data_IF_244913591890
#
_entry.id   IF_244913591890
#
_cell.length_a   1.000
_cell.length_b   1.000
_cell.length_c   1.000
_cell.angle_alpha   90.00
_cell.angle_beta   90.00
_cell.angle_gamma   90.00
#
_symmetry.space_group_name_H-M   'P 1'
#
loop_
_entity.id
_entity.type
_entity.pdbx_description
1 polymer ?
#
# COMPACT_ATOMS: atom_id res chain seq x y z
N UNK A 1 6.72 -1.61 -7.47
CA UNK A 1 7.01 -2.73 -7.52
C UNK A 1 7.21 -3.15 -8.76
N UNK A 2 9.08 -3.83 -8.79
CA UNK A 2 9.88 -4.36 -9.77
C UNK A 2 9.70 -6.25 -9.33
N UNK A 3 8.78 -6.81 -9.64
CA UNK A 3 9.08 -8.32 -9.62
C UNK A 3 9.22 -8.76 -11.16
N UNK A 4 9.87 -9.96 -10.99
CA UNK A 4 10.11 -10.79 -12.53
C UNK A 4 10.63 -9.99 -13.78
N UNK A 5 10.88 -8.68 -13.80
CA UNK A 5 10.88 -7.64 -14.91
C UNK A 5 9.83 -6.76 -14.96
N UNK A 6 9.00 -6.96 -14.21
CA UNK A 6 7.93 -6.54 -14.68
C UNK A 6 7.43 -5.17 -13.75
N UNK A 7 7.30 -3.79 -13.58
CA UNK A 7 6.72 -3.10 -13.00
C UNK A 7 4.77 -3.02 -12.70
N UNK A 8 4.70 -3.66 -11.25
CA UNK A 8 3.77 -3.75 -10.49
C UNK A 8 3.28 -2.19 -9.77
N UNK A 9 1.87 -1.91 -10.28
CA UNK A 9 1.59 -0.54 -9.57
C UNK A 9 0.64 -1.38 -8.13
N UNK A 10 0.93 -1.08 -7.38
CA UNK A 10 0.04 -1.21 -5.48
C UNK A 10 -0.96 -0.02 -5.58
N UNK A 11 -2.38 -0.51 -5.83
CA UNK A 11 -3.19 0.33 -5.15
C UNK A 11 -3.73 0.29 -3.39
N UNK A 12 -3.90 1.52 -2.52
CA UNK A 12 -4.67 1.18 -1.41
C UNK A 12 -5.79 0.95 -1.11
N UNK A 13 -5.83 -0.08 0.01
CA UNK A 13 -6.96 -0.92 -0.25
C UNK A 13 -8.01 0.24 0.18
N UNK A 14 -7.91 1.32 1.18
CA UNK A 14 -8.55 2.20 1.38
C UNK A 14 -8.35 3.72 1.57
N UNK A 15 -9.26 4.73 1.65
CA UNK A 15 -8.74 6.11 1.64
C UNK A 15 -8.46 6.53 2.58
N UNK A 16 -7.10 7.58 2.81
CA UNK A 16 -6.85 7.94 4.25
C UNK A 16 -5.63 8.37 4.25
N UNK A 17 -4.73 8.85 5.04
CA UNK A 17 -3.62 9.87 5.16
C UNK A 17 -2.27 8.56 5.51
N UNK A 18 -1.64 9.17 4.76
CA UNK A 18 -0.37 8.18 4.96
C UNK A 18 0.39 8.69 6.18
N UNK A 19 0.78 7.91 6.99
CA UNK A 19 1.47 7.79 8.45
C UNK A 19 2.47 7.83 8.32
N UNK A 20 2.94 6.54 7.69
CA UNK A 20 4.54 5.92 7.30
C UNK A 20 4.62 5.22 6.50
N UNK A 21 5.98 5.92 5.58
CA UNK A 21 6.62 5.13 4.59
C UNK A 21 7.64 4.33 5.49
N UNK A 22 7.75 2.62 4.91
CA UNK A 22 8.59 1.68 5.63
C UNK A 22 9.60 0.68 4.16
N UNK A 23 9.45 1.82 3.25
CA UNK A 23 10.48 1.26 2.42
C UNK A 23 11.13 2.56 1.48
N UNK A 24 12.02 2.62 0.89
CA UNK A 24 12.73 3.37 -0.44
C UNK A 24 12.81 2.88 -1.36
N UNK A 25 13.06 4.04 -2.40
CA UNK A 25 13.33 3.69 -4.02
C UNK A 25 14.53 2.84 -4.09
N UNK A 26 14.31 1.71 -4.59
CA UNK A 26 15.52 0.68 -5.15
C UNK A 26 15.38 -0.24 -4.28
N UNK A 27 14.74 -0.18 -2.68
CA UNK A 27 14.90 -1.36 -1.71
C UNK A 27 14.35 -2.49 -2.12
N UNK A 28 15.35 -3.65 -1.96
CA UNK A 28 15.02 -5.08 -1.81
C UNK A 28 14.21 -5.41 -0.59
N UNK A 29 12.87 -5.71 -1.06
CA UNK A 29 11.61 -5.87 0.18
C UNK A 29 11.12 -7.31 0.04
N UNK A 30 10.96 -8.04 0.78
CA UNK A 30 10.32 -9.35 1.10
C UNK A 30 8.99 -8.71 0.79
N UNK A 31 7.88 -10.46 0.46
CA UNK A 31 6.52 -10.73 0.92
C UNK A 31 6.41 -10.44 2.49
N UNK A 32 5.32 -9.67 2.15
CA UNK A 32 4.46 -9.68 3.23
C UNK A 32 5.06 -8.04 4.48
N UNK A 33 6.07 -7.90 3.81
CA UNK A 33 6.58 -6.74 4.94
C UNK A 33 5.27 -5.59 4.35
N UNK A 34 5.37 -4.50 5.55
CA UNK A 34 4.36 -3.09 5.40
C UNK A 34 4.90 -2.44 4.41
N UNK A 35 4.80 -1.60 3.35
CA UNK A 35 5.13 -0.81 2.56
C UNK A 35 5.33 0.99 3.23
N UNK A 36 3.46 1.13 3.65
CA UNK A 36 2.91 1.96 3.48
C UNK A 36 1.84 1.89 5.01
N UNK A 37 2.16 2.69 6.20
CA UNK A 37 1.17 2.46 7.03
C UNK A 37 -0.08 3.78 6.45
N UNK A 38 -1.09 3.63 6.28
CA UNK A 38 -2.28 4.49 6.12
C UNK A 38 -3.37 4.62 7.90
N UNK A 39 -3.78 5.60 7.90
CA UNK A 39 -4.94 6.16 8.66
C UNK A 39 -6.15 6.47 7.95
N UNK A 40 -7.04 5.56 8.22
CA UNK A 40 -8.14 5.39 7.04
C UNK A 40 -9.36 6.73 7.56
N UNK A 41 -9.31 7.54 6.64
CA UNK A 41 -10.69 8.72 6.87
C UNK A 41 -11.66 7.65 7.06
N UNK A 42 -12.15 8.80 7.98
CA UNK A 42 -13.11 7.86 9.28
C UNK A 42 -15.18 7.54 8.04
N UNK A 43 -14.89 7.91 6.65
CA UNK A 43 -16.17 8.17 6.22
C UNK A 43 -16.08 6.73 5.07
N UNK A 44 -15.26 5.96 5.07
CA UNK A 44 -14.58 5.03 4.01
C UNK A 44 -15.30 3.28 4.41
N UNK A 45 -16.04 3.03 5.31
CA UNK A 45 -16.62 1.86 5.30
C UNK A 45 -17.51 1.07 4.65
N UNK A 46 -17.45 1.75 3.04
CA UNK A 46 -18.32 1.39 1.92
C UNK A 46 -17.76 0.97 0.98
N UNK A 47 -17.12 -0.18 1.05
CA UNK A 47 -16.43 -1.40 -0.34
C UNK A 47 -16.24 -2.79 0.36
N UNK A 48 -17.17 -3.24 0.97
CA UNK A 48 -17.04 -5.09 0.68
C UNK A 48 -18.50 -5.16 0.56
N UNK A 49 -18.95 -4.88 -0.23
CA UNK A 49 -20.47 -5.35 -0.92
C UNK A 49 -20.79 -5.58 -1.95
N UNK A 50 -19.85 -6.69 -2.63
CA UNK A 50 -20.42 -7.70 -3.75
C UNK A 50 -19.48 -8.46 -4.27
#
# INVERSE_FOLDING_TARGET
LEAMKMQNEIQAPVSGTVVSVECSEGEAIEANVPLVVIEPDASDDEDEGR
#
